data_IF_265560417493
#
_entry.id   IF_265560417493
#
_cell.length_a   1.000
_cell.length_b   1.000
_cell.length_c   1.000
_cell.angle_alpha   90.00
_cell.angle_beta   90.00
_cell.angle_gamma   90.00
#
_symmetry.space_group_name_H-M   'P 1'
#
loop_
_entity.id
_entity.type
_entity.pdbx_description
1 polymer ?
#
# COMPACT_ATOMS: atom_id res chain seq x y z
N UNK A 1 18.89 -4.24 -20.90
CA UNK A 1 19.11 -5.13 -22.09
C UNK A 1 20.70 -4.80 -22.26
N UNK A 2 20.38 -3.40 -23.11
CA UNK A 2 22.34 -1.74 -23.48
C UNK A 2 22.65 -2.03 -22.42
N UNK A 3 22.66 -2.76 -20.91
CA UNK A 3 23.34 -2.33 -20.09
C UNK A 3 24.04 -3.35 -19.52
N UNK A 4 23.67 -4.75 -19.79
CA UNK A 4 23.97 -6.05 -19.78
C UNK A 4 23.05 -6.44 -18.90
N UNK A 5 22.22 -6.24 -18.25
CA UNK A 5 21.48 -6.70 -17.29
C UNK A 5 19.86 -7.35 -17.65
N UNK A 6 20.23 -8.83 -17.24
CA UNK A 6 18.54 -9.30 -17.32
C UNK A 6 17.52 -9.44 -17.23
N UNK A 7 16.85 -8.87 -18.06
CA UNK A 7 15.74 -8.07 -17.29
C UNK A 7 14.42 -9.01 -16.71
N UNK A 8 14.52 -10.32 -17.82
CA UNK A 8 13.68 -11.12 -16.95
C UNK A 8 13.48 -11.90 -15.82
N UNK A 9 15.12 -11.77 -15.49
CA UNK A 9 15.42 -12.19 -14.57
C UNK A 9 15.45 -11.43 -13.00
N UNK A 10 15.35 -9.91 -13.36
CA UNK A 10 15.21 -9.24 -12.62
C UNK A 10 13.55 -9.01 -12.23
N UNK A 11 13.00 -9.30 -13.18
CA UNK A 11 11.64 -9.08 -13.02
C UNK A 11 11.14 -10.19 -12.14
N UNK A 12 11.56 -11.61 -12.17
CA UNK A 12 11.25 -12.66 -12.07
C UNK A 12 11.54 -12.72 -10.17
N UNK A 13 13.35 -11.85 -10.19
CA UNK A 13 13.45 -11.72 -8.66
C UNK A 13 12.40 -10.88 -7.96
N UNK A 14 12.20 -9.75 -8.61
CA UNK A 14 11.36 -8.77 -7.66
C UNK A 14 10.01 -9.11 -7.65
N UNK A 15 9.27 -10.23 -8.38
CA UNK A 15 8.36 -10.54 -7.98
C UNK A 15 8.16 -11.40 -7.21
N UNK A 16 9.09 -12.84 -7.17
CA UNK A 16 9.38 -13.21 -5.66
C UNK A 16 9.49 -12.55 -4.22
N UNK A 17 10.19 -11.46 -4.50
CA UNK A 17 10.60 -10.63 -3.79
C UNK A 17 8.82 -9.83 -2.98
N UNK A 18 8.21 -9.91 -4.01
CA UNK A 18 7.45 -8.92 -3.75
C UNK A 18 5.89 -10.08 -3.37
N UNK A 19 6.29 -10.97 -3.60
CA UNK A 19 5.07 -12.06 -3.24
C UNK A 19 5.47 -12.65 -1.91
N UNK A 20 7.06 -12.88 -1.53
CA UNK A 20 7.34 -12.85 -0.12
C UNK A 20 6.56 -11.67 0.77
N UNK A 21 7.08 -10.68 0.64
CA UNK A 21 6.17 -9.79 1.35
C UNK A 21 4.71 -9.63 2.10
N UNK A 22 3.94 -10.09 0.57
CA UNK A 22 2.36 -10.01 0.39
C UNK A 22 2.41 -11.51 1.22
N UNK A 23 2.71 -12.45 1.45
CA UNK A 23 2.83 -13.93 1.89
C UNK A 23 3.00 -13.40 3.59
N UNK A 24 4.11 -12.57 4.23
CA UNK A 24 4.42 -12.29 5.42
C UNK A 24 3.18 -11.05 5.70
N UNK A 25 2.59 -10.45 4.91
CA UNK A 25 1.25 -9.48 5.44
C UNK A 25 0.17 -10.49 5.24
N UNK A 26 -0.14 -11.50 5.02
CA UNK A 26 -1.01 -12.60 5.07
C UNK A 26 -0.93 -13.26 6.78
N UNK A 27 -0.15 -13.66 6.86
CA UNK A 27 0.62 -14.78 8.11
C UNK A 27 0.25 -13.09 9.17
N UNK A 28 0.50 -12.09 9.01
CA UNK A 28 0.17 -10.82 10.12
C UNK A 28 -1.16 -11.00 10.12
N UNK A 29 -1.93 -10.83 9.14
CA UNK A 29 -3.41 -10.44 9.25
C UNK A 29 -4.07 -11.22 10.15
N UNK A 30 -3.37 -13.10 9.74
CA UNK A 30 -4.12 -13.97 10.11
C UNK A 30 -3.93 -14.48 11.97
N UNK A 31 -2.63 -14.00 12.09
CA UNK A 31 -1.96 -14.46 13.39
C UNK A 31 -2.14 -13.68 14.50
N UNK A 32 -2.23 -11.92 14.26
CA UNK A 32 -2.02 -10.93 15.08
C UNK A 32 -3.28 -9.80 14.84
N UNK A 33 -3.65 -10.15 13.96
CA UNK A 33 -5.08 -9.02 13.65
C UNK A 33 -5.90 -9.76 13.66
N UNK A 34 -6.62 -10.82 13.18
CA UNK A 34 -7.70 -11.14 13.23
C UNK A 34 -7.62 -13.21 13.55
N UNK A 35 -7.28 -13.46 14.19
CA UNK A 35 -6.92 -14.88 14.74
C UNK A 35 -7.50 -16.38 14.59
N UNK A 36 -8.67 -16.02 13.59
CA UNK A 36 -9.56 -16.97 13.02
C UNK A 36 -9.82 -16.84 11.54
N UNK A 37 -10.10 -17.41 10.97
CA UNK A 37 -10.47 -17.69 9.65
C UNK A 37 -12.09 -17.01 9.22
N UNK A 38 -11.86 -15.92 8.70
CA UNK A 38 -13.11 -15.28 8.06
C UNK A 38 -13.31 -15.29 6.78
N UNK A 39 -14.41 -14.92 5.85
CA UNK A 39 -14.58 -14.62 4.50
C UNK A 39 -14.64 -12.79 4.29
N UNK A 40 -13.56 -12.79 3.24
CA UNK A 40 -13.51 -11.14 2.79
C UNK A 40 -12.75 -10.97 4.25
N UNK A 41 -11.49 -11.81 5.01
CA UNK A 41 -11.07 -10.77 5.75
C UNK A 41 -9.57 -9.56 5.59
N UNK A 42 -9.68 -9.89 4.22
CA UNK A 42 -8.60 -8.66 3.73
C UNK A 42 -9.05 -7.20 3.62
N UNK A 43 -11.09 -7.71 3.05
CA UNK A 43 -11.99 -6.06 2.87
C UNK A 43 -11.04 -5.39 2.41
N UNK A 44 -10.49 -5.39 1.23
CA UNK A 44 -10.17 -4.02 0.52
C UNK A 44 -8.56 -3.77 0.91
N UNK A 45 -8.08 -3.97 2.06
CA UNK A 45 -6.65 -3.80 2.12
C UNK A 45 -5.68 -3.43 0.78
N UNK A 46 -5.78 -4.79 0.18
CA UNK A 46 -4.97 -4.76 -1.13
C UNK A 46 -4.95 -3.79 -1.71
N UNK A 47 -6.30 -3.34 -2.24
CA UNK A 47 -6.13 -1.89 -2.95
C UNK A 47 -5.98 -0.68 -2.89
N UNK A 48 -5.91 -0.70 -1.17
CA UNK A 48 -5.35 0.31 0.28
C UNK A 48 -3.75 0.26 0.07
N UNK A 49 -3.06 -0.81 -0.10
CA UNK A 49 -1.27 -0.96 -0.62
C UNK A 49 -1.54 -0.64 -1.89
N UNK A 50 -2.03 -0.56 -2.89
CA UNK A 50 -1.78 -0.03 -4.40
C UNK A 50 -1.52 1.60 -4.26
N UNK A 51 -2.92 2.15 -3.44
CA UNK A 51 -3.52 3.24 -3.37
C UNK A 51 -1.86 3.67 -3.01
N UNK A 52 -1.53 3.50 -1.70
CA UNK A 52 -0.25 3.95 -0.62
C UNK A 52 0.73 4.17 -1.83
N UNK A 53 1.13 2.92 -2.68
CA UNK A 53 2.55 3.02 -3.67
C UNK A 53 2.22 3.83 -4.73
N UNK A 54 1.18 4.17 -5.40
CA UNK A 54 0.73 5.37 -6.49
C UNK A 54 0.85 6.61 -5.89
N UNK A 55 0.19 7.17 -4.26
CA UNK A 55 0.13 8.49 -3.25
C UNK A 55 1.69 8.49 -3.37
N UNK A 56 1.99 7.57 -2.98
CA UNK A 56 3.57 7.57 -2.47
C UNK A 56 4.92 7.76 -3.34
N UNK A 57 4.28 7.72 -4.94
CA UNK A 57 5.37 8.62 -5.79
C UNK A 57 6.07 7.54 -6.41
N UNK A 58 5.84 6.10 -6.02
CA UNK A 58 6.85 4.63 -6.36
C UNK A 58 7.78 4.54 -5.62
N UNK A 59 7.90 5.85 -4.72
CA UNK A 59 9.32 5.39 -3.52
C UNK A 59 9.24 5.07 -2.63
N UNK A 60 9.61 3.71 -1.98
CA UNK A 60 9.63 2.79 -0.96
C UNK A 60 9.64 3.39 0.60
N UNK A 61 10.69 4.77 0.68
CA UNK A 61 10.10 5.24 2.12
C UNK A 61 9.19 5.88 1.82
N UNK A 62 8.98 6.57 1.34
CA UNK A 62 7.47 7.26 1.69
C UNK A 62 6.09 6.28 1.49
N UNK A 63 6.18 5.02 0.55
CA UNK A 63 4.86 4.14 1.21
C UNK A 63 4.98 3.88 2.04
N UNK A 64 6.70 3.09 2.48
CA UNK A 64 6.71 2.93 4.69
C UNK A 64 5.96 3.84 4.93
N UNK A 65 6.16 5.11 4.78
CA UNK A 65 6.00 6.45 6.11
C UNK A 65 4.33 6.26 5.89
N UNK A 66 3.96 6.06 4.47
CA UNK A 66 2.11 5.82 4.36
C UNK A 66 1.67 4.96 5.09
N UNK A 67 1.90 3.76 4.79
CA UNK A 67 1.45 2.30 5.10
C UNK A 67 1.71 2.59 7.20
N UNK A 68 2.69 2.74 7.39
CA UNK A 68 2.93 3.15 9.63
C UNK A 68 1.83 4.32 9.51
N UNK A 69 1.36 5.30 8.95
CA UNK A 69 0.51 6.27 9.28
C UNK A 69 -0.88 5.51 9.12
N UNK A 70 -0.99 4.66 7.80
CA UNK A 70 -2.62 4.43 7.86
C UNK A 70 -2.67 3.62 8.52
N UNK A 71 -1.53 2.28 9.17
CA UNK A 71 -1.63 1.47 10.28
C UNK A 71 -2.03 2.16 11.35
N UNK A 72 -1.11 3.09 12.02
CA UNK A 72 -1.29 3.95 13.20
C UNK A 72 -2.61 4.51 13.15
N UNK A 73 -3.34 5.14 12.45
CA UNK A 73 -4.74 5.59 11.88
C UNK A 73 -5.96 4.38 12.04
N UNK A 74 -5.46 3.43 11.47
CA UNK A 74 -6.55 2.04 11.99
C UNK A 74 -6.61 1.55 13.81
N UNK A 75 -5.20 1.34 13.96
CA UNK A 75 -5.10 1.03 15.35
C UNK A 75 -5.76 2.47 16.69
N UNK A 76 -5.57 3.73 16.05
CA UNK A 76 -5.94 4.65 17.04
C UNK A 76 -7.86 4.94 16.58
N UNK A 77 -8.32 5.09 15.53
CA UNK A 77 -9.56 5.64 16.12
C UNK A 77 -10.45 4.35 16.91
N UNK A 78 -10.40 3.24 16.41
CA UNK A 78 -11.03 2.21 17.45
C UNK A 78 -11.21 2.52 18.84
N UNK A 79 -9.73 3.18 18.73
CA UNK A 79 -9.48 3.38 20.99
C UNK A 79 -10.31 4.45 21.07
N UNK A 80 -10.40 5.64 20.59
CA UNK A 80 -10.97 6.39 20.70
C UNK A 80 -12.26 6.38 20.79
N UNK A 81 -12.81 5.58 20.53
CA UNK A 81 -14.46 5.37 20.91
C UNK A 81 -14.67 4.25 21.90
N UNK A 82 -13.43 3.63 22.56
CA UNK A 82 -13.47 3.39 24.39
C UNK A 82 -13.54 4.36 25.09
N UNK A 83 -13.09 5.63 24.83
CA UNK A 83 -13.05 6.76 25.04
C UNK A 83 -14.48 7.67 25.36
N UNK A 84 -15.19 7.41 24.62
CA UNK A 84 -16.84 7.53 25.05
C UNK A 84 -16.88 8.57 23.48
N UNK A 85 -16.16 8.73 22.61
CA UNK A 85 -16.88 9.08 21.52
C UNK A 85 -17.84 8.32 20.65
N UNK A 86 -19.13 8.64 20.53
CA UNK A 86 -20.16 8.02 19.95
C UNK A 86 -19.81 8.22 18.55
N UNK A 87 -19.37 7.52 17.98
CA UNK A 87 -19.03 7.84 16.07
C UNK A 87 -19.91 6.90 15.87
N UNK A 88 -20.69 6.44 14.52
CA UNK A 88 -21.57 5.37 14.08
C UNK A 88 -20.02 4.62 13.37
N UNK A 89 -20.06 3.02 13.82
CA UNK A 89 -19.35 2.34 12.98
C UNK A 89 -18.71 2.37 11.59
N UNK A 90 -19.65 2.77 11.12
CA UNK A 90 -18.88 3.33 9.56
C UNK A 90 -17.94 4.30 9.17
N UNK A 91 -18.28 5.46 9.91
CA UNK A 91 -17.55 6.87 10.48
C UNK A 91 -16.49 6.08 10.46
N UNK A 92 -16.29 5.43 11.78
CA UNK A 92 -14.95 4.88 12.37
C UNK A 92 -14.03 4.24 11.16
N UNK A 93 -14.78 2.96 10.09
CA UNK A 93 -13.88 2.56 9.39
C UNK A 93 -13.45 3.22 8.41
N UNK A 94 -14.19 4.48 8.12
CA UNK A 94 -13.81 5.45 6.56
C UNK A 94 -12.87 6.31 7.21
N UNK A 95 -12.65 6.57 8.36
CA UNK A 95 -11.82 7.98 8.93
C UNK A 95 -10.12 7.65 8.58
N UNK A 96 -9.70 6.52 8.44
CA UNK A 96 -8.46 6.25 8.52
C UNK A 96 -7.77 6.44 6.68
N UNK A 97 -8.87 5.79 6.15
CA UNK A 97 -8.44 5.93 4.42
C UNK A 97 -8.78 7.01 3.93
N UNK A 98 -9.99 8.22 4.47
CA UNK A 98 -10.29 9.33 4.38
C UNK A 98 -9.08 10.50 4.69
N UNK A 99 -8.39 10.10 5.72
CA UNK A 99 -7.27 10.96 6.31
C UNK A 99 -5.92 10.64 6.26
N UNK A 100 -5.70 9.26 5.21
CA UNK A 100 -4.64 8.94 4.95
C UNK A 100 -4.24 9.30 2.97
N UNK A 101 -5.58 9.50 2.76
CA UNK A 101 -5.42 9.83 1.22
C UNK A 101 -5.60 11.17 1.20
N UNK A 102 -6.23 12.33 2.28
CA UNK A 102 -5.99 13.80 2.18
C UNK A 102 -4.72 14.01 2.63
N UNK A 103 -3.71 13.34 3.58
CA UNK A 103 -2.51 13.41 3.73
C UNK A 103 -1.79 13.68 2.56
N UNK A 104 -1.84 12.10 1.47
CA UNK A 104 -0.58 12.02 0.62
C UNK A 104 -1.46 12.78 -0.25
N UNK A 105 -3.04 12.76 -0.79
CA UNK A 105 -2.27 14.17 -1.39
C UNK A 105 -1.94 15.83 -1.58
N UNK A 106 -1.96 15.83 0.13
CA UNK A 106 -1.36 17.11 0.35
C UNK A 106 0.22 16.67 0.26
N UNK A 107 0.65 15.72 0.53
CA UNK A 107 1.97 15.71 0.55
C UNK A 107 2.51 15.92 -0.91
N UNK A 108 1.68 15.15 -1.90
CA UNK A 108 2.00 15.28 -3.52
C UNK A 108 1.37 16.41 -4.14
N UNK A 109 0.65 17.35 -3.87
CA UNK A 109 0.72 18.72 -4.32
C UNK A 109 2.23 19.90 -3.56
N UNK A 110 2.36 19.65 -2.31
CA UNK A 110 2.96 20.28 -1.92
C UNK A 110 4.93 20.02 -2.28
N UNK A 111 5.13 18.90 -3.51
CA UNK A 111 5.90 18.02 -3.84
C UNK A 111 5.97 18.32 -5.20
N UNK A 112 5.35 19.25 -5.66
CA UNK A 112 5.47 19.52 -6.84
C UNK A 112 4.64 18.27 -8.43
N UNK A 113 3.54 17.51 -7.69
CA UNK A 113 3.19 16.75 -8.25
C UNK A 113 3.87 15.85 -9.92
N UNK A 114 5.01 15.64 -9.01
CA UNK A 114 5.59 14.67 -10.11
C UNK A 114 5.72 13.23 -9.55
N UNK A 115 4.53 12.60 -10.39
CA UNK A 115 4.62 11.38 -9.95
C UNK A 115 5.80 10.47 -10.53
N UNK A 116 6.79 10.16 -9.37
CA UNK A 116 7.34 9.44 -10.04
C UNK A 116 7.21 8.07 -10.50
N UNK A 117 6.30 7.84 -11.27
CA UNK A 117 5.84 7.01 -11.82
C UNK A 117 6.79 5.85 -12.75
N UNK A 118 7.29 4.92 -13.07
CA UNK A 118 8.43 4.50 -13.68
C UNK A 118 7.69 4.18 -15.07
N UNK A 119 8.54 4.80 -16.22
CA UNK A 119 7.93 5.62 -17.42
C UNK A 119 7.32 3.90 -18.34
N UNK A 120 7.41 2.76 -18.13
CA UNK A 120 7.78 1.56 -18.62
C UNK A 120 6.15 1.22 -17.63
N UNK A 121 5.59 1.72 -16.77
CA UNK A 121 4.99 1.09 -16.02
C UNK A 121 3.52 0.59 -17.28
N UNK A 122 3.20 -0.88 -16.81
CA UNK A 122 2.27 -0.83 -17.75
C UNK A 122 2.48 -1.63 -19.30
N UNK A 123 3.27 -1.36 -19.60
CA UNK A 123 4.22 -1.45 -21.13
C UNK A 123 4.90 -3.37 -20.98
N UNK A 124 4.39 -4.22 -22.14
CA UNK A 124 4.85 -5.43 -22.04
C UNK A 124 6.66 -4.79 -22.09
N UNK A 125 7.48 -5.73 -21.63
CA UNK A 125 8.79 -6.21 -22.49
C UNK A 125 8.90 -7.27 -23.33
N UNK A 126 8.99 -6.61 -24.87
CA UNK A 126 9.37 -7.87 -25.57
C UNK A 126 10.78 -7.42 -26.08
N UNK A 127 11.44 -8.43 -26.39
CA UNK A 127 13.01 -8.59 -26.33
C UNK A 127 13.40 -8.12 -28.10
N UNK A 128 12.45 -8.20 -28.64
CA UNK A 128 12.52 -8.04 -29.90
C UNK A 128 11.78 -6.88 -30.76
N UNK A 129 11.31 -6.13 -30.00
CA UNK A 129 11.17 -4.75 -30.16
C UNK A 129 12.41 -4.38 -29.86
N UNK A 130 13.60 -3.43 -31.21
CA UNK A 130 14.52 -2.72 -31.13
C UNK A 130 14.00 -1.66 -31.98
#
# INVERSE_FOLDING_TARGET
>A
DSMGLNVNKTQFIATCVGGGFSGLAGVYLTLSYVPYWTDNMTSGRGWIALALVIFGGWKPYRTAIGAVLFGFLEALVPRLQTYGFELSPYLVKITPYAITIIILVVLTIYKGGRTGAPNNIGIPFFRENR
#
